data_IF_955679142372
#
_entry.id   IF_955679142372
#
_cell.length_a   1.000
_cell.length_b   1.000
_cell.length_c   1.000
_cell.angle_alpha   90.00
_cell.angle_beta   90.00
_cell.angle_gamma   90.00
#
_symmetry.space_group_name_H-M   'P 1'
#
loop_
_entity.id
_entity.type
_entity.pdbx_description
1 polymer ?
#
# COMPACT_ATOMS: atom_id res chain seq x y z
N UNK A 1 5.88 -40.86 7.24
CA UNK A 1 6.70 -39.94 7.85
C UNK A 1 6.12 -38.53 7.94
N UNK A 2 4.85 -38.16 8.36
CA UNK A 2 4.65 -36.37 7.59
C UNK A 2 5.17 -35.43 8.29
N UNK A 3 5.72 -34.55 7.64
CA UNK A 3 5.92 -32.77 8.10
C UNK A 3 4.86 -32.64 7.28
N UNK A 4 3.64 -31.83 8.02
CA UNK A 4 3.71 -30.75 8.97
C UNK A 4 3.09 -29.59 7.92
N UNK A 5 1.54 -29.18 8.41
CA UNK A 5 0.93 -28.37 8.52
C UNK A 5 2.12 -26.62 8.51
N UNK A 6 2.19 -26.60 6.75
CA UNK A 6 2.50 -25.10 6.78
C UNK A 6 1.24 -24.27 6.42
N UNK A 7 1.08 -23.72 7.40
CA UNK A 7 0.00 -22.30 7.89
C UNK A 7 0.61 -21.34 6.71
N UNK A 8 1.11 -21.32 5.58
CA UNK A 8 1.16 -19.82 5.20
C UNK A 8 -0.19 -19.19 4.41
N UNK A 9 -0.06 -18.03 4.70
CA UNK A 9 -1.17 -17.35 4.21
C UNK A 9 -1.62 -17.70 2.56
N UNK A 10 -2.09 -17.03 1.87
CA UNK A 10 -2.80 -16.82 0.13
C UNK A 10 -2.52 -15.88 0.43
N UNK A 11 -2.05 -15.20 -0.90
CA UNK A 11 -2.19 -14.17 -1.62
C UNK A 11 -2.96 -14.00 -2.69
N UNK A 12 -4.16 -13.15 -3.35
CA UNK A 12 -5.13 -12.98 -4.08
C UNK A 12 -4.45 -11.92 -5.33
N UNK A 13 -3.84 -12.92 -6.19
CA UNK A 13 -2.96 -12.08 -7.13
C UNK A 13 -4.12 -11.94 -8.46
N UNK A 14 -3.99 -10.12 -8.83
CA UNK A 14 -5.16 -10.45 -9.94
C UNK A 14 -4.38 -9.89 -10.95
N UNK A 15 -5.14 -10.20 -12.42
CA UNK A 15 -4.83 -10.16 -13.65
C UNK A 15 -5.00 -8.41 -13.92
N UNK A 16 -3.77 -7.65 -14.17
CA UNK A 16 -3.36 -6.41 -14.81
C UNK A 16 -4.60 -5.83 -15.38
N UNK A 17 -5.26 -6.46 -16.26
CA UNK A 17 -5.99 -6.04 -16.61
C UNK A 17 -7.60 -5.82 -16.08
N UNK A 18 -7.59 -6.23 -14.75
CA UNK A 18 -8.69 -6.50 -13.73
C UNK A 18 -8.51 -5.03 -12.57
N UNK A 19 -7.13 -4.48 -12.54
CA UNK A 19 -6.86 -3.59 -11.81
C UNK A 19 -6.70 -1.91 -12.24
N UNK A 20 -6.66 -1.95 -13.79
CA UNK A 20 -6.86 -0.58 -14.33
C UNK A 20 -8.07 -0.11 -14.28
N UNK A 21 -8.87 -0.84 -14.13
CA UNK A 21 -10.67 0.05 -14.28
C UNK A 21 -11.00 0.94 -13.40
N UNK A 22 -10.57 1.36 -12.54
CA UNK A 22 -10.89 2.57 -11.34
C UNK A 22 -9.99 3.67 -11.45
N UNK A 23 -8.67 3.38 -11.70
CA UNK A 23 -7.97 4.85 -11.55
C UNK A 23 -8.24 6.21 -12.89
N UNK A 24 -8.86 6.94 -12.48
CA UNK A 24 -9.63 7.84 -13.78
C UNK A 24 -8.79 8.93 -13.46
N UNK A 25 -7.49 8.79 -12.64
CA UNK A 25 -6.77 10.65 -12.71
C UNK A 25 -4.96 10.30 -12.85
N UNK A 26 -4.48 9.54 -13.83
CA UNK A 26 -3.12 9.75 -14.61
C UNK A 26 -3.59 10.53 -15.60
N UNK A 27 -3.37 12.05 -15.29
CA UNK A 27 -2.73 12.96 -17.00
C UNK A 27 -1.61 12.27 -17.40
N UNK A 28 -1.81 10.92 -18.38
CA UNK A 28 -0.68 11.09 -19.24
C UNK A 28 -0.67 11.67 -20.43
N UNK A 29 0.62 12.95 -20.43
CA UNK A 29 0.94 13.37 -21.13
C UNK A 29 1.57 12.91 -22.25
N UNK A 30 1.78 12.38 -23.34
CA UNK A 30 2.49 12.04 -24.77
C UNK A 30 3.47 10.65 -24.13
N UNK A 31 2.96 9.30 -24.18
CA UNK A 31 3.27 8.57 -25.12
C UNK A 31 1.98 7.87 -25.72
N UNK A 32 2.23 8.70 -27.07
CA UNK A 32 1.51 9.23 -28.54
C UNK A 32 0.67 7.90 -29.01
N UNK A 33 1.06 6.31 -28.43
CA UNK A 33 0.59 5.48 -28.91
C UNK A 33 -0.28 3.90 -27.88
N UNK A 34 -0.64 4.59 -27.01
CA UNK A 34 -1.29 3.66 -25.69
C UNK A 34 -2.17 2.46 -26.34
N UNK A 35 -2.73 2.99 -27.63
CA UNK A 35 -3.49 1.35 -28.55
C UNK A 35 -2.50 0.04 -28.68
N UNK A 36 -1.01 0.43 -29.09
CA UNK A 36 -0.64 -1.09 -29.65
C UNK A 36 0.38 -1.86 -28.13
N UNK A 37 0.26 -1.02 -26.97
CA UNK A 37 1.05 -1.62 -26.05
C UNK A 37 -0.67 -3.10 -25.73
N UNK A 38 -1.70 -3.04 -25.59
CA UNK A 38 -2.34 -3.64 -25.27
C UNK A 38 -3.35 -4.64 -26.00
N UNK A 39 -3.17 -4.16 -27.27
CA UNK A 39 -4.01 -4.81 -28.45
C UNK A 39 -3.13 -5.84 -29.42
N UNK A 40 -2.77 -7.01 -28.82
CA UNK A 40 -2.55 -7.93 -29.10
C UNK A 40 -3.15 -9.43 -28.43
N UNK A 41 -4.90 -9.86 -28.71
CA UNK A 41 -5.33 -10.89 -28.30
C UNK A 41 -5.44 -12.10 -28.98
N UNK A 42 -4.10 -12.51 -29.62
CA UNK A 42 -4.22 -13.62 -30.38
C UNK A 42 -3.02 -14.60 -29.90
N UNK A 43 -2.45 -14.32 -29.07
CA UNK A 43 -1.55 -15.67 -28.59
C UNK A 43 -1.04 -14.98 -27.29
N UNK A 44 -0.72 -16.45 -26.80
CA UNK A 44 -0.70 -17.02 -25.27
C UNK A 44 0.30 -16.12 -24.80
N UNK A 45 0.56 -14.78 -23.87
CA UNK A 45 1.38 -14.11 -23.52
C UNK A 45 0.55 -14.09 -21.81
N UNK A 46 1.39 -14.58 -21.03
CA UNK A 46 1.06 -14.26 -19.85
C UNK A 46 1.02 -12.85 -19.06
N UNK A 47 -0.09 -12.68 -18.32
CA UNK A 47 -0.72 -11.88 -17.70
C UNK A 47 0.25 -11.49 -16.35
N UNK A 48 0.42 -10.23 -16.00
CA UNK A 48 1.54 -9.83 -15.27
C UNK A 48 0.70 -9.60 -14.44
N UNK A 49 0.71 -10.05 -13.10
CA UNK A 49 0.03 -10.54 -11.70
C UNK A 49 0.10 -9.43 -10.61
N UNK A 50 0.09 -8.63 -10.38
CA UNK A 50 0.68 -7.80 -9.20
C UNK A 50 0.15 -8.33 -7.91
N UNK A 51 0.23 -8.42 -6.45
CA UNK A 51 0.03 -8.60 -5.33
C UNK A 51 -1.87 -7.69 -5.45
N UNK A 52 -2.32 -8.34 -4.58
CA UNK A 52 -3.61 -7.90 -4.11
C UNK A 52 -3.22 -6.32 -3.58
N UNK A 53 -3.75 -4.97 -3.46
CA UNK A 53 -3.50 -4.49 -2.69
C UNK A 53 -1.88 -3.56 -2.63
N UNK A 54 -1.61 -3.83 -3.84
CA UNK A 54 -0.19 -3.33 -3.87
C UNK A 54 -0.25 -1.97 -4.11
N UNK A 55 1.02 -0.99 -3.76
CA UNK A 55 1.09 0.36 -4.38
C UNK A 55 0.93 0.73 -5.72
N UNK A 56 -0.68 0.55 -6.34
CA UNK A 56 -0.61 0.85 -7.58
C UNK A 56 -1.51 1.92 -7.93
N UNK A 57 -1.17 3.04 -7.60
CA UNK A 57 -1.63 4.67 -8.28
C UNK A 57 -0.47 5.51 -8.64
N UNK A 58 0.34 5.21 -8.66
CA UNK A 58 1.65 5.76 -9.27
C UNK A 58 2.31 4.86 -10.46
N UNK A 59 1.94 5.72 -11.52
CA UNK A 59 2.61 5.16 -12.68
C UNK A 59 3.71 4.30 -13.17
N UNK A 60 2.99 3.17 -13.20
CA UNK A 60 4.03 1.78 -14.12
C UNK A 60 5.03 1.33 -13.19
N UNK A 61 5.19 0.18 -12.93
CA UNK A 61 6.27 -0.27 -12.38
C UNK A 61 7.19 -0.16 -13.52
N UNK A 62 8.37 0.50 -13.69
CA UNK A 62 8.98 0.52 -14.68
C UNK A 62 10.57 -0.38 -14.31
N UNK A 63 11.43 -0.54 -15.71
CA UNK A 63 12.91 -1.05 -15.12
C UNK A 63 13.94 -0.60 -14.67
N UNK A 64 14.59 -0.45 -14.61
CA UNK A 64 15.91 -0.12 -13.44
C UNK A 64 16.10 1.25 -14.29
N UNK A 65 15.86 1.68 -15.86
CA UNK A 65 16.25 2.31 -16.75
C UNK A 65 14.59 3.33 -17.04
N UNK A 66 13.88 2.95 -16.40
CA UNK A 66 12.62 3.50 -16.74
C UNK A 66 12.03 3.59 -18.34
N UNK A 67 12.17 2.21 -18.95
CA UNK A 67 12.12 2.39 -20.17
C UNK A 67 10.90 1.45 -20.21
N UNK A 68 10.35 0.09 -19.74
CA UNK A 68 9.78 -0.71 -19.84
C UNK A 68 8.62 -1.05 -18.33
N UNK A 69 7.66 -1.76 -18.57
CA UNK A 69 7.20 -2.66 -16.73
C UNK A 69 8.01 -3.20 -16.82
N UNK A 70 8.44 -3.41 -15.21
CA UNK A 70 9.12 -4.24 -14.44
C UNK A 70 9.08 -5.55 -14.53
N UNK A 71 9.80 -6.59 -14.87
CA UNK A 71 10.04 -7.76 -15.19
C UNK A 71 9.86 -8.09 -17.01
N UNK A 72 9.20 -6.68 -17.82
CA UNK A 72 9.81 -7.04 -19.37
C UNK A 72 11.06 -6.75 -19.66
N UNK A 73 11.41 -7.51 -20.73
CA UNK A 73 12.87 -6.98 -21.85
C UNK A 73 12.12 -6.44 -23.06
N UNK A 74 12.97 -5.48 -23.66
CA UNK A 74 12.23 -5.24 -24.91
C UNK A 74 13.26 -6.19 -26.41
N UNK A 75 12.42 -7.02 -26.69
CA UNK A 75 13.11 -7.95 -27.68
C UNK A 75 13.46 -7.09 -29.37
N UNK A 76 14.34 -7.13 -30.20
CA UNK A 76 14.94 -6.47 -31.14
C UNK A 76 14.20 -6.02 -32.40
N UNK A 77 12.36 -6.38 -31.77
CA UNK A 77 11.69 -5.79 -32.71
C UNK A 77 10.71 -5.87 -31.82
N UNK A 78 9.78 -4.36 -31.34
CA UNK A 78 9.11 -3.81 -30.95
C UNK A 78 8.68 -4.64 -29.72
N UNK A 79 8.39 -5.58 -29.29
CA UNK A 79 7.39 -6.37 -28.44
C UNK A 79 8.19 -6.20 -27.07
N UNK A 80 7.44 -5.93 -26.04
CA UNK A 80 7.47 -6.39 -24.86
C UNK A 80 7.24 -7.62 -24.31
N UNK A 81 8.25 -8.86 -24.12
CA UNK A 81 7.94 -10.54 -23.52
C UNK A 81 8.44 -10.31 -21.87
N UNK A 82 7.94 -10.81 -21.37
CA UNK A 82 8.02 -11.10 -19.44
C UNK A 82 9.68 -12.24 -19.84
N UNK A 83 10.82 -12.27 -19.36
CA UNK A 83 12.08 -12.74 -19.73
C UNK A 83 11.79 -13.62 -18.87
N UNK A 84 11.13 -14.90 -20.03
CA UNK A 84 11.20 -16.33 -19.68
C UNK A 84 12.25 -17.39 -19.78
N UNK A 85 13.67 -16.39 -19.60
CA UNK A 85 15.16 -17.24 -20.12
C UNK A 85 15.70 -17.33 -18.30
N UNK A 86 15.36 -16.81 -17.52
CA UNK A 86 16.02 -16.26 -16.20
C UNK A 86 15.59 -17.13 -15.59
N UNK A 87 16.30 -18.11 -14.82
CA UNK A 87 16.21 -19.01 -13.37
C UNK A 87 16.41 -18.22 -12.21
N UNK A 88 15.64 -16.91 -12.39
CA UNK A 88 15.60 -15.97 -10.97
C UNK A 88 14.47 -14.92 -11.29
N UNK A 89 13.73 -14.92 -9.74
CA UNK A 89 12.72 -14.47 -9.42
C UNK A 89 12.94 -12.55 -9.84
N UNK A 90 11.70 -11.86 -10.35
CA UNK A 90 12.17 -10.58 -10.95
C UNK A 90 11.73 -9.81 -9.42
N UNK A 91 12.63 -8.76 -9.43
CA UNK A 91 12.26 -7.38 -8.55
C UNK A 91 10.57 -7.01 -8.97
N UNK A 92 9.94 -6.91 -7.59
CA UNK A 92 8.63 -5.70 -7.72
C UNK A 92 9.33 -4.31 -7.49
N UNK A 93 9.58 -3.18 -8.22
CA UNK A 93 9.88 -1.95 -8.00
C UNK A 93 9.08 -0.78 -8.55
N UNK A 94 8.90 -0.19 -7.47
CA UNK A 94 7.80 1.60 -7.59
C UNK A 94 8.64 2.40 -7.62
N UNK A 95 8.41 3.15 -8.39
CA UNK A 95 8.41 4.58 -8.38
C UNK A 95 7.47 5.36 -7.91
N UNK A 96 7.55 6.10 -6.89
CA UNK A 96 6.54 7.10 -6.26
C UNK A 96 7.03 8.32 -6.08
N UNK A 97 6.60 9.17 -7.42
CA UNK A 97 7.22 10.80 -7.42
C UNK A 97 6.00 11.92 -7.18
N UNK A 98 5.00 11.31 -7.22
CA UNK A 98 3.76 12.95 -6.32
C UNK A 98 3.42 11.26 -4.96
N UNK A 99 2.25 12.51 -4.25
CA UNK A 99 2.03 11.75 -3.47
C UNK A 99 0.65 11.50 -3.43
N UNK A 100 0.27 10.39 -3.62
CA UNK A 100 -0.88 9.30 -3.27
C UNK A 100 -1.47 8.93 -2.46
N UNK A 101 -2.79 9.12 -2.01
CA UNK A 101 -3.18 8.98 -0.73
C UNK A 101 -3.46 7.47 -0.80
N UNK A 102 -2.71 6.60 -0.14
CA UNK A 102 -2.87 5.40 0.55
C UNK A 102 -4.21 4.14 0.85
N UNK A 103 -4.45 6.09 1.85
CA UNK A 103 -5.99 5.01 1.89
C UNK A 103 -7.15 4.66 0.76
N UNK A 104 -7.10 5.02 -0.46
CA UNK A 104 -7.83 4.27 -1.63
C UNK A 104 -7.20 2.87 -2.20
N UNK A 105 -6.46 2.41 -1.35
CA UNK A 105 -5.92 0.94 -1.57
C UNK A 105 -6.07 0.13 -0.35
N UNK A 106 -7.49 -0.78 -0.63
CA UNK A 106 -7.72 -1.75 0.50
C UNK A 106 -8.10 -0.91 2.15
N UNK A 107 -9.05 0.14 1.69
CA UNK A 107 -9.40 0.86 2.74
C UNK A 107 -10.81 -0.22 3.73
N UNK A 108 -10.77 -1.15 3.66
CA UNK A 108 -11.37 -1.85 4.46
C UNK A 108 -10.79 -3.00 5.24
N UNK A 109 -9.42 -3.30 4.78
CA UNK A 109 -9.05 -4.36 5.74
C UNK A 109 -7.93 -3.65 6.20
N UNK A 110 -7.55 -2.51 5.15
CA UNK A 110 -6.41 -1.59 5.72
C UNK A 110 -5.03 -2.33 5.64
N UNK A 111 -4.69 -2.97 4.56
CA UNK A 111 -3.39 -3.67 4.04
C UNK A 111 -3.35 -3.81 3.12
N UNK A 112 -1.81 -3.40 3.17
CA UNK A 112 -1.20 -3.10 1.79
C UNK A 112 0.68 -3.92 1.86
N UNK A 113 0.48 -4.51 0.29
CA UNK A 113 1.70 -5.71 0.24
C UNK A 113 2.44 -4.52 -0.40
N UNK A 114 3.96 -4.76 0.46
CA UNK A 114 4.98 -3.93 0.17
C UNK A 114 5.63 -4.60 -1.46
N UNK A 115 6.38 -4.23 -2.28
CA UNK A 115 6.96 -4.51 -3.08
C UNK A 115 8.70 -4.69 -2.56
N UNK A 116 9.13 -5.81 -3.65
CA UNK A 116 10.92 -5.46 -3.35
C UNK A 116 11.49 -3.88 -3.19
N UNK A 117 11.31 -3.28 -4.21
CA UNK A 117 11.93 -2.10 -3.60
C UNK A 117 11.01 -1.11 -4.26
N UNK A 118 11.12 0.17 -3.46
CA UNK A 118 10.43 1.45 -3.55
C UNK A 118 11.33 2.69 -4.08
N UNK A 119 11.47 3.62 -4.88
CA UNK A 119 11.90 4.99 -4.75
C UNK A 119 11.05 5.89 -4.77
N UNK A 120 11.21 6.50 -3.41
CA UNK A 120 10.29 7.41 -3.43
C UNK A 120 10.94 9.06 -3.43
N UNK A 121 10.60 9.75 -4.58
CA UNK A 121 10.98 11.25 -4.87
C UNK A 121 9.58 12.27 -4.70
N UNK A 122 8.53 11.95 -3.98
CA UNK A 122 7.52 12.98 -3.89
C UNK A 122 7.60 13.31 -2.21
N UNK A 123 7.40 14.72 -2.70
CA UNK A 123 7.23 15.47 -1.83
C UNK A 123 7.26 15.25 0.35
N UNK A 124 5.43 14.11 -0.19
CA UNK A 124 5.38 13.94 1.59
C UNK A 124 4.46 12.63 0.85
N UNK A 125 5.09 11.26 0.90
CA UNK A 125 4.17 10.39 0.96
C UNK A 125 3.68 9.77 2.50
N UNK A 126 2.61 8.99 2.30
CA UNK A 126 1.57 9.12 3.63
C UNK A 126 1.51 7.43 3.90
N UNK A 127 1.91 6.98 5.13
CA UNK A 127 1.75 5.56 5.18
C UNK A 127 0.61 5.79 6.53
N UNK A 128 -1.05 5.63 6.25
CA UNK A 128 -2.01 6.12 6.62
C UNK A 128 -2.16 5.19 7.93
N UNK A 129 -2.86 6.10 8.87
CA UNK A 129 -3.11 5.06 10.42
C UNK A 129 -4.08 4.39 10.62
N UNK A 130 -3.84 2.84 11.46
CA UNK A 130 -4.28 1.81 11.41
C UNK A 130 -3.99 1.07 9.68
N UNK A 131 -3.09 1.31 9.52
CA UNK A 131 -2.10 0.27 8.01
C UNK A 131 -1.61 -0.68 8.33
N UNK A 132 -1.50 -1.80 7.96
CA UNK A 132 -0.29 -3.08 7.84
C UNK A 132 0.11 -3.00 6.42
N UNK A 133 1.43 -2.90 6.69
CA UNK A 133 2.24 -2.83 5.41
C UNK A 133 2.86 -4.71 5.33
N UNK A 134 2.65 -5.14 4.68
CA UNK A 134 3.13 -7.03 4.98
C UNK A 134 3.77 -7.13 3.99
N UNK A 135 5.30 -7.61 4.16
CA UNK A 135 5.88 -8.07 2.35
C UNK A 135 5.12 -9.69 2.16
N UNK A 136 4.66 -9.17 1.16
CA UNK A 136 4.67 -10.60 0.23
C UNK A 136 6.05 -10.90 -0.50
N UNK A 137 6.51 -12.25 -0.33
CA UNK A 137 7.91 -12.69 -0.86
C UNK A 137 8.36 -11.55 -2.41
N UNK A 138 9.26 -10.98 -1.52
CA UNK A 138 9.92 -10.00 -2.10
C UNK A 138 10.83 -10.22 -3.69
N UNK A 139 9.94 -11.25 -4.16
CA UNK A 139 9.92 -11.70 -5.69
C UNK A 139 9.18 -12.34 -5.99
N UNK A 140 8.67 -12.46 -7.63
CA UNK A 140 7.63 -13.07 -8.18
C UNK A 140 7.65 -14.73 -7.85
N UNK A 141 6.75 -15.27 -7.59
CA UNK A 141 6.69 -16.84 -7.48
C UNK A 141 7.27 -17.16 -8.50
N UNK A 142 7.78 -18.38 -8.72
CA UNK A 142 8.99 -19.10 -9.28
C UNK A 142 7.87 -20.11 -10.24
N UNK A 143 8.34 -20.42 -11.74
CA UNK A 143 7.27 -21.05 -12.67
C UNK A 143 7.31 -22.26 -12.24
N UNK A 144 8.28 -23.27 -11.43
CA UNK A 144 8.18 -24.48 -11.01
C UNK A 144 7.32 -24.45 -9.67
N UNK A 145 7.46 -22.93 -9.03
CA UNK A 145 6.63 -23.41 -7.82
C UNK A 145 4.95 -23.07 -8.31
N UNK A 146 4.54 -22.64 -9.51
CA UNK A 146 3.27 -22.64 -10.38
C UNK A 146 3.11 -23.99 -11.12
N UNK A 147 4.07 -24.65 -11.45
CA UNK A 147 3.81 -26.11 -12.12
C UNK A 147 3.55 -27.49 -10.95
N UNK A 148 4.54 -27.22 -9.92
CA UNK A 148 4.80 -28.64 -8.91
C UNK A 148 3.14 -27.95 -8.18
N UNK A 149 2.57 -26.98 -7.94
CA UNK A 149 1.47 -27.26 -7.39
C UNK A 149 0.13 -27.24 -7.87
N UNK A 150 0.12 -27.27 -9.97
CA UNK A 150 -0.60 -27.64 -10.62
C UNK A 150 -0.51 -28.97 -11.00
N UNK A 151 0.43 -29.85 -10.72
CA UNK A 151 0.77 -31.69 -11.01
C UNK A 151 -0.31 -32.04 -10.06
N UNK A 152 -0.63 -31.53 -9.06
CA UNK A 152 -1.38 -32.31 -8.40
C UNK A 152 -3.47 -32.14 -8.65
N UNK A 153 -3.53 -30.94 -9.31
CA UNK A 153 -4.43 -30.49 -10.07
C UNK A 153 -4.68 -30.89 -11.50
N UNK A 154 -3.80 -31.69 -12.11
CA UNK A 154 -3.92 -31.87 -13.91
C UNK A 154 -4.61 -33.30 -14.28
N UNK A 155 -4.96 -33.54 -12.99
CA UNK A 155 -6.43 -34.81 -13.34
C UNK A 155 -7.83 -33.84 -13.59
N UNK A 156 -8.09 -32.86 -13.15
CA UNK A 156 -9.64 -32.19 -13.35
C UNK A 156 -9.42 -31.49 -14.98
N UNK A 157 -9.58 -31.63 -16.15
CA UNK A 157 -9.47 -30.56 -17.16
C UNK A 157 -10.79 -29.66 -17.04
N UNK A 158 -10.94 -28.94 -16.11
CA UNK A 158 -12.05 -28.35 -16.34
C UNK A 158 -11.86 -26.68 -15.22
N UNK A 159 -10.90 -26.73 -15.21
CA UNK A 159 -10.68 -25.34 -14.35
C UNK A 159 -9.89 -24.18 -14.71
N UNK A 160 -9.84 -23.98 -15.83
CA UNK A 160 -8.90 -22.75 -16.77
C UNK A 160 -9.85 -21.74 -16.40
N UNK A 161 -10.89 -21.49 -15.39
CA UNK A 161 -11.69 -20.13 -15.32
C UNK A 161 -11.59 -19.89 -13.86
N UNK A 162 -10.69 -19.15 -13.61
CA UNK A 162 -11.04 -18.03 -12.27
C UNK A 162 -9.80 -18.66 -10.98
N UNK A 163 -9.05 -19.89 -11.10
CA UNK A 163 -8.66 -20.04 -9.99
C UNK A 163 -6.90 -20.02 -9.93
N UNK A 164 -6.58 -18.96 -10.76
CA UNK A 164 -5.13 -18.67 -10.51
C UNK A 164 -4.95 -17.22 -9.45
N UNK A 165 -5.99 -17.44 -8.99
CA UNK A 165 -5.80 -16.01 -7.98
C UNK A 165 -5.30 -16.29 -6.40
N UNK A 166 -5.68 -17.21 -5.94
CA UNK A 166 -5.37 -17.67 -4.61
C UNK A 166 -4.12 -18.18 -4.52
N UNK A 167 -2.83 -17.65 -4.87
CA UNK A 167 -1.40 -17.97 -4.79
C UNK A 167 -0.97 -18.39 -3.04
N UNK A 168 -0.49 -19.46 -2.30
CA UNK A 168 0.27 -19.89 -1.42
C UNK A 168 0.98 -18.94 -1.30
N UNK A 169 1.52 -17.94 -1.17
CA UNK A 169 2.62 -17.27 -0.64
C UNK A 169 3.17 -17.14 0.47
N UNK A 170 4.05 -17.22 1.09
CA UNK A 170 4.47 -16.95 2.45
C UNK A 170 4.68 -15.35 2.41
N UNK A 171 3.81 -14.88 3.16
CA UNK A 171 3.84 -13.62 3.79
C UNK A 171 4.82 -13.40 5.16
N UNK A 172 4.92 -14.44 5.74
CA UNK A 172 5.68 -13.99 6.76
C UNK A 172 7.20 -14.77 6.31
N UNK A 173 8.87 -14.49 5.99
CA UNK A 173 9.75 -14.77 5.47
C UNK A 173 10.22 -15.56 6.45
N UNK A 174 9.98 -15.61 7.89
CA UNK A 174 10.50 -16.45 9.10
C UNK A 174 9.94 -18.17 9.04
N UNK A 175 9.64 -18.31 8.11
CA UNK A 175 8.88 -19.79 7.55
C UNK A 175 10.13 -20.34 6.51
N UNK A 176 10.56 -19.69 5.85
CA UNK A 176 11.31 -19.95 4.76
C UNK A 176 13.03 -20.67 4.81
N UNK A 177 12.84 -20.73 5.76
CA UNK A 177 14.41 -21.61 5.92
C UNK A 177 14.76 -20.98 7.37
N UNK A 178 15.52 -22.36 7.66
CA UNK A 178 16.12 -22.13 9.51
C UNK A 178 17.70 -20.84 9.84
N UNK A 179 17.87 -20.29 8.37
CA UNK A 179 18.52 -18.78 8.65
C UNK A 179 18.29 -18.07 9.39
N UNK A 180 18.90 -18.15 10.71
CA UNK A 180 18.66 -16.71 11.67
C UNK A 180 19.22 -15.50 11.50
N UNK A 181 19.76 -15.35 10.38
CA UNK A 181 20.40 -14.03 9.62
C UNK A 181 19.70 -13.44 8.50
N UNK A 182 18.49 -12.08 9.18
CA UNK A 182 18.05 -11.59 8.16
C UNK A 182 19.23 -10.39 7.88
N UNK A 183 19.55 -9.89 6.26
CA UNK A 183 20.60 -9.60 5.81
C UNK A 183 19.25 -8.69 5.67
N UNK A 184 19.28 -6.70 6.79
CA UNK A 184 18.31 -6.06 6.37
C UNK A 184 17.88 -5.24 4.85
N UNK A 185 19.40 -5.32 4.16
CA UNK A 185 19.13 -4.55 2.87
C UNK A 185 19.18 -5.74 1.61
N UNK A 186 18.87 -7.36 2.04
CA UNK A 186 18.65 -7.90 0.45
C UNK A 186 17.40 -8.21 0.64
N UNK A 187 16.92 -7.62 -0.93
CA UNK A 187 15.54 -7.81 -1.51
C UNK A 187 14.50 -8.52 -1.80
N UNK A 188 15.48 -10.23 -1.10
CA UNK A 188 15.30 -11.18 -1.36
C UNK A 188 14.20 -11.83 0.71
N UNK A 189 14.66 -11.25 1.57
CA UNK A 189 14.07 -11.05 2.62
C UNK A 189 13.59 -9.69 3.08
N UNK A 190 13.47 -8.59 2.69
CA UNK A 190 12.28 -7.39 3.30
C UNK A 190 12.44 -6.29 1.93
N UNK A 191 11.74 -5.84 1.95
CA UNK A 191 10.81 -4.50 0.77
C UNK A 191 11.82 -3.38 1.19
N UNK A 192 12.61 -3.12 0.49
CA UNK A 192 13.42 -1.59 0.31
C UNK A 192 12.40 -0.38 0.20
N UNK A 193 12.32 0.92 0.98
CA UNK A 193 11.90 1.70 0.87
C UNK A 193 13.11 3.08 0.54
N UNK A 194 13.71 3.33 -0.95
CA UNK A 194 14.54 4.23 -0.73
C UNK A 194 14.29 5.76 -1.09
N UNK A 195 14.39 6.86 -0.23
CA UNK A 195 13.65 7.79 -0.09
C UNK A 195 14.77 8.72 -0.28
N UNK A 196 14.46 8.91 -1.67
CA UNK A 196 15.63 10.01 -2.40
C UNK A 196 15.22 11.83 -2.49
N UNK A 197 16.71 12.23 -2.64
CA UNK A 197 16.66 13.66 -2.11
C UNK A 197 15.48 14.80 -2.32
N UNK A 198 14.96 15.60 -1.08
CA UNK A 198 13.73 16.53 -1.63
C UNK A 198 12.53 15.35 -0.92
N UNK A 199 12.27 13.87 -1.09
CA UNK A 199 11.03 13.54 -0.61
C UNK A 199 11.34 13.30 0.97
N UNK A 200 10.19 12.67 1.04
CA UNK A 200 9.50 13.13 2.36
C UNK A 200 8.45 11.34 2.78
N UNK A 201 8.55 10.71 4.13
CA UNK A 201 7.61 9.82 4.16
C UNK A 201 7.33 9.67 5.33
N UNK A 202 5.76 10.08 5.58
CA UNK A 202 5.08 10.48 6.92
C UNK A 202 4.74 8.73 7.63
N UNK A 203 4.95 8.29 8.65
CA UNK A 203 4.24 7.21 9.70
C UNK A 203 3.35 7.73 10.20
N UNK A 204 2.40 7.47 10.20
CA UNK A 204 0.39 8.19 10.76
C UNK A 204 0.68 7.02 11.84
N UNK A 205 0.11 7.26 13.47
CA UNK A 205 0.16 6.29 14.32
C UNK A 205 -0.82 5.13 14.25
N UNK A 206 -0.38 3.85 14.49
CA UNK A 206 -1.01 2.34 14.43
C UNK A 206 -0.18 2.05 13.18
N UNK A 207 0.26 2.58 12.47
CA UNK A 207 1.06 1.67 11.33
C UNK A 207 1.33 0.47 11.39
N UNK A 208 1.24 -0.73 10.97
CA UNK A 208 2.36 -1.70 11.47
C UNK A 208 3.01 -1.98 10.22
N UNK A 209 4.33 -2.17 10.66
CA UNK A 209 5.73 -2.31 9.50
C UNK A 209 5.92 -4.30 9.52
N UNK A 210 5.97 -4.33 8.44
CA UNK A 210 6.46 -6.15 8.55
C UNK A 210 8.02 -6.47 7.52
N UNK A 211 8.61 -6.65 7.76
CA UNK A 211 9.75 -6.93 6.99
C UNK A 211 10.12 -5.80 5.51
N UNK A 212 10.39 -4.72 6.03
CA UNK A 212 10.79 -3.86 5.35
C UNK A 212 11.80 -2.80 5.93
N UNK A 213 12.78 -2.20 5.02
CA UNK A 213 13.57 -1.49 5.52
C UNK A 213 14.05 -0.37 4.59
N UNK A 214 13.78 1.15 5.30
CA UNK A 214 13.93 2.57 5.01
C UNK A 214 15.48 2.93 4.49
N UNK A 215 15.49 2.96 3.20
CA UNK A 215 16.74 4.24 3.03
C UNK A 215 16.95 5.35 3.38
N UNK A 216 17.15 6.03 4.66
CA UNK A 216 16.79 7.18 4.21
C UNK A 216 18.48 8.37 3.82
N UNK A 217 18.69 8.41 2.28
CA UNK A 217 19.44 9.18 1.80
C UNK A 217 19.40 10.67 1.63
N UNK A 218 20.77 11.11 2.13
CA UNK A 218 20.88 12.79 1.87
C UNK A 218 19.95 13.71 1.37
N UNK A 219 19.52 14.32 1.96
CA UNK A 219 18.66 15.38 2.15
C UNK A 219 16.82 14.87 2.07
N UNK A 220 16.52 13.92 2.60
CA UNK A 220 15.22 12.55 2.12
C UNK A 220 14.86 13.15 4.33
N UNK A 221 14.07 12.69 4.34
CA UNK A 221 13.24 12.84 5.91
C UNK A 221 11.93 11.21 5.87
N UNK A 222 12.40 10.55 7.38
CA UNK A 222 11.46 10.17 7.54
C UNK A 222 10.98 9.96 8.86
N UNK A 223 9.55 10.46 9.36
CA UNK A 223 8.87 10.97 10.25
C UNK A 223 7.90 9.52 10.61
N UNK A 224 8.32 9.27 11.77
CA UNK A 224 7.48 8.64 13.13
C UNK A 224 6.40 9.54 13.62
N UNK A 225 5.10 9.64 13.69
CA UNK A 225 4.40 10.50 14.08
C UNK A 225 3.59 10.19 15.27
N UNK A 226 3.70 9.21 15.86
CA UNK A 226 4.22 8.38 17.03
C UNK A 226 4.59 6.88 16.91
N UNK A 227 5.98 7.13 17.28
CA UNK A 227 6.88 5.99 17.49
C UNK A 227 6.40 4.54 18.41
N UNK A 228 5.91 5.19 19.48
CA UNK A 228 5.15 3.88 20.84
C UNK A 228 4.42 3.07 19.52
N UNK A 229 3.36 3.94 18.85
CA UNK A 229 2.01 3.06 18.06
C UNK A 229 2.91 2.55 16.70
N UNK A 230 3.87 2.70 16.36
CA UNK A 230 4.41 2.53 15.28
C UNK A 230 5.33 1.17 15.32
N UNK A 231 5.95 1.28 16.36
CA UNK A 231 6.84 -0.06 17.02
C UNK A 231 6.04 -1.41 17.45
N UNK A 232 4.79 -1.66 16.84
CA UNK A 232 4.28 -3.20 17.63
C UNK A 232 5.02 -4.44 17.08
N UNK A 233 5.78 -3.90 15.67
CA UNK A 233 6.72 -5.13 15.37
C UNK A 233 8.02 -4.16 14.87
N UNK A 234 8.95 -3.67 15.92
CA UNK A 234 10.24 -3.39 15.54
C UNK A 234 11.62 -3.79 15.16
N UNK A 235 11.24 -5.66 15.21
CA UNK A 235 11.75 -6.61 15.27
C UNK A 235 11.60 -6.64 13.80
N UNK A 236 10.73 -6.44 12.92
CA UNK A 236 10.68 -6.34 11.40
C UNK A 236 10.68 -5.65 10.80
N UNK A 237 11.15 -4.57 10.87
CA UNK A 237 11.71 -3.40 9.97
C UNK A 237 12.91 -2.82 10.09
N UNK A 238 13.63 -2.15 9.45
CA UNK A 238 14.85 -1.39 9.77
C UNK A 238 14.97 -0.13 9.09
N UNK A 239 15.95 0.42 9.61
CA UNK A 239 16.11 2.32 9.35
C UNK A 239 17.68 2.18 8.77
N UNK A 240 18.15 2.28 7.55
CA UNK A 240 18.97 2.73 7.31
C UNK A 240 19.80 4.15 7.31
N UNK A 241 20.18 5.04 8.02
CA UNK A 241 20.72 5.94 8.20
C UNK A 241 21.81 6.99 7.51
N UNK A 242 21.21 6.90 6.46
CA UNK A 242 22.48 7.16 5.51
C UNK A 242 22.72 8.73 4.58
N UNK A 243 22.71 9.35 6.09
CA UNK A 243 22.70 10.66 5.85
C UNK A 243 21.55 11.72 5.74
N UNK A 244 20.36 11.04 5.73
CA UNK A 244 18.68 11.90 6.03
C UNK A 244 18.53 12.24 7.17
N UNK A 245 17.12 12.29 7.43
CA UNK A 245 16.60 12.94 8.38
C UNK A 245 16.12 11.74 8.67
N UNK A 246 15.90 11.95 10.02
CA UNK A 246 14.73 10.64 10.69
C UNK A 246 14.09 12.04 11.82
N UNK A 247 12.90 11.91 11.93
CA UNK A 247 12.18 12.44 12.95
C UNK A 247 11.49 11.04 13.50
N UNK A 248 11.45 11.07 15.28
CA UNK A 248 10.87 10.66 15.94
C UNK A 248 10.10 11.07 16.97
N UNK A 249 8.53 11.05 16.73
CA UNK A 249 7.37 11.31 17.73
C UNK A 249 7.25 10.41 18.89
N UNK A 250 7.20 10.85 20.32
CA UNK A 250 6.56 10.36 21.31
C UNK A 250 5.84 11.42 22.07
N UNK A 251 5.13 10.87 23.66
CA UNK A 251 5.33 11.66 24.84
C UNK A 251 6.27 11.90 25.64
N UNK A 252 7.27 10.88 25.79
CA UNK A 252 8.18 10.98 26.68
C UNK A 252 9.68 10.74 26.31
N UNK A 253 10.50 11.18 26.07
CA UNK A 253 11.99 10.60 25.65
C UNK A 253 13.09 10.68 26.97
N UNK A 254 13.55 9.23 27.00
CA UNK A 254 14.48 8.28 27.83
C UNK A 254 15.76 8.25 27.16
N UNK A 255 17.01 9.17 26.89
CA UNK A 255 18.15 8.64 25.91
C UNK A 255 19.22 8.62 26.52
N UNK A 256 19.69 6.82 26.34
CA UNK A 256 20.80 6.73 27.10
C UNK A 256 21.18 5.45 27.03
N UNK A 257 23.42 5.33 26.92
CA UNK A 257 23.76 3.99 25.81
C UNK A 257 23.58 3.73 24.39
N UNK A 258 23.64 5.38 23.92
CA UNK A 258 23.47 5.40 22.69
C UNK A 258 24.76 6.82 21.94
N UNK A 259 25.22 6.43 20.99
CA UNK A 259 26.10 6.93 20.39
C UNK A 259 25.49 7.32 18.87
N UNK A 260 25.31 8.95 18.69
CA UNK A 260 24.68 9.54 17.66
C UNK A 260 26.22 10.03 16.47
N UNK A 261 26.28 9.62 15.62
CA UNK A 261 27.68 9.58 14.45
C UNK A 261 27.30 9.68 13.37
N UNK A 262 27.30 11.07 11.98
CA UNK A 262 26.93 10.72 10.80
C UNK A 262 25.27 10.34 10.46
N UNK A 263 24.31 11.03 11.24
CA UNK A 263 23.11 11.04 11.19
C UNK A 263 22.30 12.31 11.77
N UNK A 264 21.71 12.58 11.21
CA UNK A 264 20.71 14.22 11.67
C UNK A 264 18.91 13.24 12.24
N UNK A 265 19.23 13.44 13.28
CA UNK A 265 18.06 12.56 14.61
C UNK A 265 17.34 13.74 15.09
N UNK A 266 15.89 13.95 14.87
CA UNK A 266 14.89 14.55 15.66
C UNK A 266 13.81 14.12 16.44
N UNK A 267 13.80 14.22 17.97
CA UNK A 267 12.96 14.03 18.71
C UNK A 267 11.95 14.91 18.94
N UNK A 268 11.31 14.75 18.89
CA UNK A 268 10.20 15.61 19.37
C UNK A 268 9.09 15.25 20.16
N UNK A 269 8.82 16.00 21.51
CA UNK A 269 8.19 15.17 22.36
C UNK A 269 7.28 15.83 23.33
N UNK A 270 6.07 14.91 23.41
CA UNK A 270 4.69 15.74 23.86
C UNK A 270 4.54 16.41 25.24
N UNK A 271 6.06 15.64 25.90
CA UNK A 271 6.10 16.50 27.21
C UNK A 271 7.28 16.54 27.76
N UNK A 272 8.39 15.32 28.09
CA UNK A 272 9.73 15.57 28.20
C UNK A 272 10.35 14.92 27.41
N UNK A 273 12.12 15.19 27.68
CA UNK A 273 13.12 14.66 26.43
C UNK A 273 14.12 14.63 27.95
N UNK A 274 14.37 13.60 28.41
CA UNK A 274 15.49 13.07 29.14
C UNK A 274 16.77 12.45 28.50
N UNK A 275 18.13 12.97 28.61
CA UNK A 275 18.94 12.55 27.80
C UNK A 275 20.37 12.55 29.08
N UNK A 276 20.92 11.00 29.32
CA UNK A 276 22.40 10.95 29.67
C UNK A 276 22.29 10.05 30.45
N UNK A 277 23.21 9.50 31.04
CA UNK A 277 23.14 8.20 32.07
C UNK A 277 22.16 7.69 33.14
N UNK A 278 21.78 6.40 32.90
CA UNK A 278 20.70 5.48 33.92
C UNK A 278 19.60 6.79 33.92
N UNK A 279 18.87 7.70 32.98
CA UNK A 279 17.97 8.42 32.55
C UNK A 279 16.97 7.26 32.50
N UNK A 280 16.35 6.31 32.33
CA UNK A 280 15.56 5.17 32.19
C UNK A 280 15.93 3.78 32.90
N UNK A 281 15.55 4.15 34.82
CA UNK A 281 16.07 2.78 35.52
C UNK A 281 15.44 1.74 34.88
N UNK A 282 16.03 0.71 35.07
CA UNK A 282 15.64 -0.70 34.50
C UNK A 282 15.96 -0.96 33.11
N UNK A 283 16.41 -0.04 32.30
CA UNK A 283 16.79 -0.59 30.77
C UNK A 283 18.63 -0.18 31.11
N UNK A 284 19.16 -0.57 29.80
CA UNK A 284 20.86 -1.13 29.73
C UNK A 284 21.23 0.71 30.04
N UNK A 285 22.27 0.78 31.36
CA UNK A 285 22.59 2.06 31.07
C UNK A 285 24.09 2.62 30.59
N UNK A 286 24.48 3.31 30.43
CA UNK A 286 25.13 4.67 29.39
C UNK A 286 25.06 5.44 28.71
N UNK A 287 26.33 6.07 28.29
CA UNK A 287 26.18 7.48 28.12
C UNK A 287 25.29 7.82 26.95
N UNK A 288 24.84 9.25 26.50
CA UNK A 288 23.95 9.63 25.41
C UNK A 288 24.89 10.32 24.49
N UNK A 289 25.42 10.40 23.84
CA UNK A 289 26.76 10.80 23.04
C UNK A 289 26.55 11.14 21.19
N UNK A 290 26.95 12.23 21.36
CA UNK A 290 26.79 12.95 20.21
C UNK A 290 28.35 13.01 19.91
N UNK A 291 28.85 11.84 18.96
CA UNK A 291 30.06 12.25 18.14
C UNK A 291 30.29 13.36 17.12
N UNK A 292 31.13 13.23 16.53
CA UNK A 292 31.72 14.30 15.07
C UNK A 292 30.56 13.49 13.81
N UNK A 293 29.74 14.73 13.54
CA UNK A 293 29.35 14.71 12.41
C UNK A 293 28.08 14.25 12.79
N UNK A 294 27.72 13.55 14.06
CA UNK A 294 26.07 14.02 14.48
C UNK A 294 25.15 14.75 14.32
N UNK A 295 24.10 14.83 14.29
CA UNK A 295 23.21 15.85 14.61
C UNK A 295 22.14 15.57 15.18
N UNK A 296 21.65 16.47 16.44
CA UNK A 296 20.51 16.31 17.08
C UNK A 296 19.45 17.42 17.39
N UNK A 297 18.60 16.87 17.22
CA UNK A 297 17.39 18.29 17.77
C UNK A 297 16.85 17.52 18.41
N UNK A 298 16.72 18.42 19.68
CA UNK A 298 15.32 18.11 20.59
C UNK A 298 14.52 19.21 20.88
N UNK A 299 13.05 18.69 20.78
CA UNK A 299 12.27 19.72 21.09
C UNK A 299 10.84 18.84 21.73
N UNK A 300 10.54 19.77 22.72
CA UNK A 300 9.68 19.15 23.62
C UNK A 300 8.35 19.80 24.45
N UNK A 301 7.50 19.68 24.70
CA UNK A 301 6.28 20.88 24.96
C UNK A 301 6.43 21.14 26.40
N UNK A 302 6.69 20.52 26.87
CA UNK A 302 7.42 20.95 28.44
C UNK A 302 8.68 21.08 28.89
N UNK A 303 10.08 20.03 28.88
CA UNK A 303 10.88 20.16 29.79
C UNK A 303 12.01 19.18 29.01
N UNK A 304 13.15 19.62 28.89
CA UNK A 304 14.54 18.88 28.21
C UNK A 304 15.88 18.81 29.31
N UNK A 305 15.87 17.78 29.69
CA UNK A 305 16.70 17.15 31.27
C UNK A 305 17.93 16.67 30.19
N UNK A 306 18.75 17.07 30.52
CA UNK A 306 20.44 16.72 30.48
C UNK A 306 21.33 16.36 31.52
N UNK A 307 21.19 15.04 31.83
CA UNK A 307 21.94 14.65 32.58
C UNK A 307 23.52 14.11 32.95
N UNK A 308 23.74 13.99 33.94
CA UNK A 308 25.37 13.62 34.07
C UNK A 308 25.26 12.24 32.96
N UNK A 309 26.51 12.21 31.83
CA UNK A 309 26.51 11.37 30.72
C UNK A 309 25.97 11.75 29.21
N UNK A 310 25.35 12.74 29.40
CA UNK A 310 25.22 13.48 27.83
C UNK A 310 26.49 14.48 27.69
N UNK A 311 26.84 13.90 26.45
CA UNK A 311 28.58 14.49 25.76
C UNK A 311 27.48 14.72 24.62
N UNK A 312 28.68 16.41 23.86
CA UNK A 312 28.44 16.32 22.66
C UNK A 312 29.72 16.40 22.16
N UNK A 313 30.47 16.21 21.33
CA UNK A 313 32.07 16.27 20.97
C UNK A 313 31.72 17.20 19.72
N UNK A 314 32.96 18.24 19.38
CA UNK A 314 33.32 18.94 18.62
C UNK A 314 33.42 18.49 17.27
N UNK A 315 32.62 19.68 16.44
CA UNK A 315 32.33 19.18 15.42
C UNK A 315 30.57 18.61 15.47
N UNK A 316 29.77 18.25 16.08
CA UNK A 316 28.81 17.42 16.55
C UNK A 316 27.96 18.86 16.36
N UNK A 317 26.44 18.70 16.43
CA UNK A 317 25.55 19.64 16.37
C UNK A 317 24.53 19.33 17.19
N UNK A 318 24.08 20.26 17.51
CA UNK A 318 22.86 20.03 19.28
C UNK A 318 21.95 21.18 19.44
N UNK A 319 20.83 21.12 18.96
CA UNK A 319 19.54 22.03 19.43
C UNK A 319 18.75 21.39 20.21
N UNK A 320 18.22 22.18 20.92
CA UNK A 320 17.18 21.65 22.17
C UNK A 320 16.05 22.98 21.86
N UNK A 321 14.95 23.10 21.95
CA UNK A 321 13.95 24.21 22.35
C UNK A 321 12.84 23.64 22.60
N UNK A 322 12.22 24.62 23.74
CA UNK A 322 10.70 24.03 24.13
C UNK A 322 9.43 24.28 22.95
N UNK A 323 8.65 23.86 22.21
CA UNK A 323 7.88 24.42 21.67
C UNK A 323 6.47 23.41 21.86
N UNK A 324 5.23 23.66 21.19
CA UNK A 324 4.44 23.13 21.18
C UNK A 324 4.01 21.50 20.39
N UNK A 325 4.36 20.38 21.18
CA UNK A 325 4.64 19.71 20.12
C UNK A 325 3.32 18.65 20.43
N UNK A 326 2.62 18.64 19.15
CA UNK A 326 1.29 17.41 19.40
C UNK A 326 2.04 16.17 18.84
N UNK A 327 1.61 14.92 19.61
CA UNK A 327 1.29 13.62 19.63
C UNK A 327 0.39 12.98 19.34
N UNK A 328 0.15 12.64 17.64
CA UNK A 328 -0.95 12.34 17.08
C UNK A 328 -1.62 11.11 18.02
N UNK A 329 -2.02 10.67 18.18
CA UNK A 329 -3.17 9.38 19.08
C UNK A 329 -3.46 8.20 17.69
N UNK A 330 -3.56 7.14 18.18
CA UNK A 330 -4.45 5.98 16.96
C UNK A 330 -5.65 6.27 16.79
N UNK A 331 -6.30 6.71 15.67
CA UNK A 331 -7.84 7.35 15.32
C UNK A 331 -8.32 6.02 15.28
N UNK A 332 -10.02 6.04 16.12
CA UNK A 332 -10.68 5.08 16.75
C UNK A 332 -10.90 4.22 15.61
N UNK A 333 -10.49 2.86 15.43
CA UNK A 333 -10.74 1.75 14.70
C UNK A 333 -12.52 2.19 14.78
N UNK A 334 -12.58 2.11 13.21
CA UNK A 334 -14.20 1.64 13.03
C UNK A 334 -13.91 0.43 13.27
N UNK A 335 -14.95 -0.38 14.69
CA UNK A 335 -14.87 -1.88 14.94
C UNK A 335 -16.50 -2.13 13.99
N UNK A 336 -15.94 -2.76 12.78
CA UNK A 336 -16.39 -4.04 12.14
C UNK A 336 -17.11 -4.70 13.00
N UNK A 337 -18.26 -4.76 13.44
CA UNK A 337 -19.27 -5.31 14.25
C UNK A 337 -18.70 -6.92 13.77
N UNK A 338 -18.06 -7.09 15.34
CA UNK A 338 -17.66 -8.88 15.37
C UNK A 338 -18.98 -9.60 14.81
N UNK A 339 -19.02 -10.38 13.83
CA UNK A 339 -19.93 -10.61 12.91
C UNK A 339 -19.89 -11.45 11.45
N UNK A 340 -18.26 -10.41 11.11
CA UNK A 340 -17.32 -10.98 10.00
C UNK A 340 -16.41 -11.55 10.32
N UNK A 341 -15.88 -12.30 11.39
CA UNK A 341 -14.96 -13.37 11.67
C UNK A 341 -14.95 -13.86 10.24
N UNK A 342 -14.36 -14.69 9.66
CA UNK A 342 -14.08 -15.41 8.28
C UNK A 342 -14.40 -16.49 9.50
N UNK A 343 -16.03 -16.91 8.80
CA UNK A 343 -16.42 -18.75 8.07
C UNK A 343 -15.29 -18.90 7.10
N UNK A 344 -14.26 -19.86 6.87
CA UNK A 344 -13.87 -20.75 5.96
C UNK A 344 -15.12 -20.55 4.64
N UNK A 345 -14.51 -19.64 3.66
CA UNK A 345 -15.66 -19.72 2.60
C UNK A 345 -16.55 -20.38 2.12
N UNK A 346 -17.54 -21.38 2.32
CA UNK A 346 -18.25 -22.04 1.85
C UNK A 346 -18.77 -20.75 0.35
N UNK A 347 -18.28 -21.25 -1.00
CA UNK A 347 -18.76 -20.73 -1.62
C UNK A 347 -20.49 -20.52 -2.10
N UNK A 348 -20.79 -19.75 -1.17
CA UNK A 348 -22.65 -19.06 -1.30
C UNK A 348 -22.55 -17.56 -1.38
N UNK A 349 -21.75 -16.55 -0.61
CA UNK A 349 -21.83 -15.33 -1.05
C UNK A 349 -21.06 -14.41 -2.02
N UNK A 350 -21.37 -14.83 -3.42
CA UNK A 350 -20.97 -13.83 -4.29
C UNK A 350 -21.67 -12.66 -4.15
N UNK A 351 -21.07 -11.59 -4.71
CA UNK A 351 -21.30 -10.11 -4.54
C UNK A 351 -22.37 -9.84 -5.55
N UNK A 352 -23.81 -9.96 -5.32
CA UNK A 352 -25.31 -9.53 -6.13
C UNK A 352 -24.44 -8.70 -6.85
N UNK A 353 -24.10 -7.63 -7.16
CA UNK A 353 -23.74 -6.70 -8.25
C UNK A 353 -21.95 -7.03 -8.79
N UNK A 354 -21.85 -7.22 -9.64
CA UNK A 354 -20.69 -7.77 -10.38
C UNK A 354 -20.12 -6.21 -10.69
N UNK A 355 -20.52 -5.44 -11.39
CA UNK A 355 -19.97 -4.42 -11.50
C UNK A 355 -21.35 -3.33 -11.63
N UNK A 356 -20.67 -1.93 -11.72
CA UNK A 356 -21.34 -0.40 -12.15
C UNK A 356 -20.73 0.43 -12.91
N UNK A 357 -21.00 0.81 -14.32
CA UNK A 357 -20.70 1.96 -14.93
C UNK A 357 -21.35 2.79 -15.55
N UNK A 358 -20.88 4.36 -16.02
CA UNK A 358 -21.54 5.38 -16.81
C UNK A 358 -21.32 5.93 -18.17
N UNK A 359 -21.95 5.34 -19.01
CA UNK A 359 -21.65 6.18 -20.17
C UNK A 359 -22.73 6.60 -21.46
N UNK A 360 -22.62 7.92 -21.93
CA UNK A 360 -21.24 9.19 -22.07
C UNK A 360 -21.35 9.57 -20.58
N UNK A 361 -20.02 10.08 -20.22
CA UNK A 361 -19.58 10.39 -19.17
C UNK A 361 -18.08 11.55 -19.80
N UNK A 362 -18.58 13.14 -19.92
CA UNK A 362 -19.38 13.63 -19.79
C UNK A 362 -20.58 13.53 -20.59
N UNK A 363 -21.51 14.04 -20.12
CA UNK A 363 -23.38 13.71 -20.67
C UNK A 363 -24.01 14.94 -20.88
N UNK A 364 -24.44 15.23 -22.04
CA UNK A 364 -24.98 16.36 -22.25
C UNK A 364 -26.89 16.49 -22.46
N UNK A 365 -27.23 15.16 -22.65
CA UNK A 365 -28.74 14.18 -22.83
C UNK A 365 -28.85 13.56 -21.59
N UNK A 366 -28.50 11.99 -22.04
CA UNK A 366 -28.68 11.01 -21.65
C UNK A 366 -27.36 10.18 -21.42
N UNK A 367 -28.02 9.21 -20.42
CA UNK A 367 -26.47 8.33 -19.44
C UNK A 367 -27.29 7.61 -19.47
N UNK A 368 -26.15 6.40 -19.67
CA UNK A 368 -26.30 5.06 -19.91
C UNK A 368 -25.07 4.43 -18.31
N UNK A 369 -26.15 3.85 -18.00
CA UNK A 369 -25.89 2.58 -16.87
C UNK A 369 -25.94 1.61 -17.45
N UNK A 370 -24.44 0.70 -17.03
CA UNK A 370 -24.33 -0.02 -17.20
C UNK A 370 -23.68 -1.06 -15.91
N UNK A 371 -24.79 -2.40 -15.57
CA UNK A 371 -24.47 -3.07 -14.54
C UNK A 371 -24.43 -4.70 -14.97
N UNK A 372 -24.04 -5.34 -14.04
CA UNK A 372 -24.09 -6.92 -14.01
C UNK A 372 -24.30 -7.28 -12.42
N UNK A 373 -25.44 -8.24 -12.41
CA UNK A 373 -25.54 -9.30 -11.50
C UNK A 373 -25.88 -10.62 -11.12
N UNK A 374 -25.21 -11.01 -10.19
CA UNK A 374 -24.64 -12.59 -10.06
C UNK A 374 -25.74 -13.41 -9.60
N UNK A 375 -26.80 -12.80 -8.41
CA UNK A 375 -27.85 -13.20 -8.24
C UNK A 375 -29.25 -12.74 -8.53
N UNK A 376 -30.52 -13.36 -8.54
CA UNK A 376 -31.41 -13.18 -8.74
C UNK A 376 -32.68 -12.04 -7.55
N UNK A 377 -31.99 -10.90 -7.69
CA UNK A 377 -32.75 -9.95 -6.76
C UNK A 377 -33.72 -8.84 -6.92
N UNK A 378 -33.89 -8.47 -5.73
CA UNK A 378 -34.44 -6.51 -6.15
C UNK A 378 -33.32 -5.91 -5.75
N UNK A 379 -33.45 -4.97 -7.47
CA UNK A 379 -32.10 -3.69 -7.78
C UNK A 379 -32.82 -2.60 -7.37
N UNK A 380 -32.22 -1.29 -6.54
CA UNK A 380 -32.83 -0.01 -6.61
C UNK A 380 -32.10 0.95 -6.83
N UNK A 381 -32.14 1.84 -8.23
CA UNK A 381 -31.40 2.66 -8.90
C UNK A 381 -31.46 3.80 -8.13
N UNK A 382 -30.19 4.72 -7.86
CA UNK A 382 -30.95 6.22 -7.26
C UNK A 382 -29.70 6.65 -7.66
N UNK A 383 -30.16 8.74 -7.88
CA UNK A 383 -29.15 9.43 -8.26
C UNK A 383 -29.14 10.31 -7.02
N UNK A 384 -27.93 11.06 -7.10
CA UNK A 384 -27.61 11.98 -6.09
C UNK A 384 -26.62 13.04 -6.82
N UNK A 385 -26.73 14.41 -5.40
CA UNK A 385 -25.57 15.17 -6.11
C UNK A 385 -24.43 15.11 -5.13
N UNK A 386 -23.41 16.06 -5.22
CA UNK A 386 -21.94 15.99 -4.33
C UNK A 386 -22.91 16.35 -2.90
N UNK A 387 -23.71 16.74 -2.53
CA UNK A 387 -23.89 16.91 -1.12
C UNK A 387 -24.71 15.85 -1.04
N UNK A 388 -25.24 14.58 -1.27
CA UNK A 388 -25.77 13.36 -1.23
C UNK A 388 -26.87 13.54 -0.73
N UNK A 389 -27.89 14.81 -1.50
CA UNK A 389 -29.14 14.77 -1.67
C UNK A 389 -30.13 13.90 -2.97
N UNK A 390 -31.07 13.62 -2.97
CA UNK A 390 -31.58 12.33 -3.79
C UNK A 390 -32.08 13.10 -4.58
N UNK A 391 -31.59 12.69 -5.83
CA UNK A 391 -31.99 14.19 -7.31
C UNK A 391 -33.30 12.69 -7.79
N UNK A 392 -33.29 11.63 -8.55
CA UNK A 392 -33.56 10.61 -8.45
C UNK A 392 -33.46 9.26 -8.33
N UNK A 393 -35.12 8.37 -8.05
CA UNK A 393 -34.71 7.01 -7.78
C UNK A 393 -35.66 6.02 -9.15
N UNK A 394 -35.46 5.24 -9.61
CA UNK A 394 -35.90 4.23 -10.63
C UNK A 394 -36.76 3.36 -9.74
N UNK A 395 -38.34 3.52 -9.41
CA UNK A 395 -39.05 3.02 -8.62
C UNK A 395 -40.41 2.76 -9.71
N UNK A 396 -40.79 1.42 -9.25
CA UNK A 396 -40.57 0.40 -7.97
C UNK A 396 -38.53 -0.20 -8.48
N UNK A 397 -38.53 -0.67 -7.19
CA UNK A 397 -37.37 -1.62 -7.23
C UNK A 397 -37.80 -3.01 -8.11
N UNK A 398 -36.68 -3.29 -9.19
CA UNK A 398 -37.44 -4.15 -10.16
C UNK A 398 -36.13 -5.25 -9.77
N UNK A 399 -37.12 -6.41 -10.31
CA UNK A 399 -36.51 -8.10 -9.40
C UNK A 399 -35.88 -7.90 -11.13
N UNK A 400 -34.56 -8.51 -11.00
CA UNK A 400 -33.67 -8.74 -12.23
C UNK A 400 -32.97 -10.17 -12.00
N UNK A 401 -33.28 -10.99 -13.03
CA UNK A 401 -32.35 -12.36 -12.94
C UNK A 401 -30.83 -11.83 -12.67
N UNK A 402 -30.08 -12.83 -12.73
CA UNK A 402 -28.78 -13.11 -12.72
C UNK A 402 -28.13 -12.74 -14.32
N UNK A 403 -27.77 -11.16 -14.27
CA UNK A 403 -27.31 -11.27 -15.94
C UNK A 403 -26.77 -9.46 -15.86
N UNK A 404 -26.60 -9.01 -16.65
CA UNK A 404 -26.18 -7.61 -17.48
C UNK A 404 -26.61 -7.04 -18.04
N UNK A 405 -26.99 -5.68 -17.53
CA UNK A 405 -28.25 -5.09 -17.90
C UNK A 405 -27.75 -3.76 -18.01
N UNK A 406 -28.33 -2.75 -18.33
CA UNK A 406 -28.66 -1.41 -18.99
C UNK A 406 -29.54 -0.52 -18.74
N UNK A 407 -29.36 1.00 -18.20
CA UNK A 407 -30.62 1.21 -17.99
C UNK A 407 -30.25 3.17 -18.41
N UNK A 408 -31.00 3.64 -19.53
CA UNK A 408 -30.60 5.21 -19.70
C UNK A 408 -31.84 6.08 -18.56
N UNK A 409 -30.70 6.96 -18.62
CA UNK A 409 -31.51 8.09 -18.04
C UNK A 409 -31.22 9.60 -18.33
N UNK A 410 -32.16 9.92 -18.72
CA UNK A 410 -32.61 11.34 -19.45
C UNK A 410 -32.08 12.19 -18.53
N UNK A 411 -31.27 13.09 -18.40
CA UNK A 411 -30.05 14.18 -17.93
C UNK A 411 -31.07 15.39 -17.86
N UNK A 412 -31.54 15.76 -19.12
CA UNK A 412 -32.30 17.09 -19.29
C UNK A 412 -32.51 18.19 -17.93
N UNK A 413 -32.98 17.00 -17.16
CA UNK A 413 -33.57 18.15 -16.06
C UNK A 413 -32.53 18.10 -14.89
N UNK A 414 -31.19 17.66 -15.28
CA UNK A 414 -30.10 17.84 -13.97
C UNK A 414 -29.28 18.94 -14.49
N UNK A 415 -29.14 20.25 -13.57
CA UNK A 415 -28.18 21.23 -13.91
C UNK A 415 -26.94 20.97 -14.12
N UNK A 416 -26.01 21.59 -14.80
CA UNK A 416 -24.52 21.28 -15.28
C UNK A 416 -23.40 21.12 -14.05
N UNK A 417 -22.94 19.69 -13.45
CA UNK A 417 -22.51 19.52 -12.21
C UNK A 417 -22.44 18.00 -12.43
N UNK A 418 -21.69 17.83 -11.01
CA UNK A 418 -20.96 16.37 -10.60
C UNK A 418 -22.57 15.48 -10.34
N UNK A 419 -22.85 14.38 -10.53
CA UNK A 419 -23.42 13.49 -10.06
C UNK A 419 -23.80 12.03 -9.53
N UNK A 420 -23.95 11.40 -8.57
CA UNK A 420 -23.50 9.88 -7.78
C UNK A 420 -24.52 9.08 -8.42
N UNK A 421 -24.66 8.13 -9.48
CA UNK A 421 -25.39 6.92 -9.79
C UNK A 421 -25.08 5.96 -8.73
N UNK A 422 -26.11 5.31 -8.14
CA UNK A 422 -25.98 4.12 -6.91
C UNK A 422 -26.97 3.06 -7.51
N UNK A 423 -26.21 1.69 -7.43
CA UNK A 423 -27.37 0.61 -7.36
C UNK A 423 -27.18 0.05 -6.09
N UNK A 424 -27.83 -0.61 -5.60
CA UNK A 424 -28.37 -1.37 -4.50
C UNK A 424 -28.99 -2.63 -4.70
N UNK A 425 -28.08 -4.08 -4.16
CA UNK A 425 -28.78 -5.38 -4.16
C UNK A 425 -28.74 -5.78 -2.71
N UNK A 426 -29.50 -6.25 -1.83
CA UNK A 426 -29.43 -6.39 -0.41
C UNK A 426 -28.92 -5.53 0.31
N UNK A 427 -27.18 -6.37 0.78
CA UNK A 427 -26.30 -5.72 1.23
C UNK A 427 -25.34 -4.62 0.94
N UNK A 428 -25.21 -5.16 -0.91
CA UNK A 428 -24.16 -4.74 -1.78
C UNK A 428 -24.88 -3.30 -2.27
N UNK A 429 -23.96 -2.28 -2.56
CA UNK A 429 -24.25 -1.09 -2.86
C UNK A 429 -22.52 -0.84 -3.55
N UNK A 430 -23.22 -0.34 -4.72
CA UNK A 430 -22.24 -0.12 -5.88
C UNK A 430 -22.62 1.56 -6.54
N UNK A 431 -21.38 2.89 -6.16
CA UNK A 431 -21.67 4.13 -6.95
C UNK A 431 -20.86 4.05 -7.98
N UNK A 432 -21.17 5.43 -9.03
CA UNK A 432 -20.51 6.04 -9.88
C UNK A 432 -20.59 7.11 -10.46
N UNK A 433 -19.24 7.92 -10.61
CA UNK A 433 -19.24 9.29 -10.50
C UNK A 433 -20.15 9.54 -12.21
N UNK A 434 -20.79 10.65 -12.64
CA UNK A 434 -20.64 11.01 -13.86
C UNK A 434 -20.84 12.98 -13.44
N UNK A 435 -20.74 13.15 -14.84
CA UNK A 435 -20.36 15.08 -15.01
C UNK A 435 -21.53 15.16 -16.27
N UNK A 436 -22.40 16.20 -15.76
CA UNK A 436 -23.36 16.91 -16.92
C UNK A 436 -23.28 18.01 -16.95
N UNK A 437 -22.64 18.14 -18.50
CA UNK A 437 -22.54 19.57 -19.35
C UNK A 437 -23.55 20.26 -19.31
#
# INVERSE_FOLDING_TARGET
MGYSNIKGGSINYFPFSELIRNCQYANFSDVTNSSELFHDWSYSYFNIQPPPYSLVASTFPRSAFGEFFAGMKLDQGRFTRLNHNGQYSQPHNYFINNNIDLRDINNLEKKIYNPSEVSITADNLIFPANYTFLTARGTYAYKDEYEVQTSDLKNDFAFFNNEERDFPIVTDLRYEGSNTSYPPNDPSYASIYKLESGSKLTIEPCVHIYDCTFDVKPGSEIVFENELTNQYNVNRYNVLENGGTITRRRNEYFLQKEQISSRILNFESGTLIKAGNNVSPGNQTGDYEILMGGEVNFKASQEIILEEGFTVEDGAQFTASIDNVLIPSCPPMRRVKPGHERKEFAMTDLPTIKFLQASPNPTSGEINFYFGTNSSEQIRFQIFNVYGQLIHSVSPSVNLKSGDYSFTFQTGSLESGVYIGQISSGNDLRSVKFVKN
#
